data_IF_886107849803
#
_entry.id   IF_886107849803
#
_cell.length_a   1.000
_cell.length_b   1.000
_cell.length_c   1.000
_cell.angle_alpha   90.00
_cell.angle_beta   90.00
_cell.angle_gamma   90.00
#
_symmetry.space_group_name_H-M   'P 1'
#
loop_
_entity.id
_entity.type
_entity.pdbx_description
1 polymer ?
#
# COMPACT_ATOMS: atom_id res chain seq x y z
N UNK A 1 -7.20 1.52 12.53
CA UNK A 1 -8.85 1.36 11.09
C UNK A 1 -8.39 2.58 10.43
N UNK A 2 -8.69 1.71 9.35
CA UNK A 2 -8.51 2.43 8.06
C UNK A 2 -9.91 2.96 7.43
N UNK A 3 -10.31 3.93 7.42
CA UNK A 3 -11.74 4.48 7.26
C UNK A 3 -12.10 4.69 4.90
N UNK A 4 -12.74 4.04 4.32
CA UNK A 4 -13.06 4.36 3.55
C UNK A 4 -14.31 5.17 3.08
N UNK A 5 -14.48 6.17 2.46
CA UNK A 5 -15.28 6.84 1.92
C UNK A 5 -15.01 7.52 0.84
N UNK A 6 -15.14 6.89 -0.35
CA UNK A 6 -15.22 7.57 -1.68
C UNK A 6 -16.54 7.07 -2.30
N UNK A 7 -17.68 7.98 -2.43
CA UNK A 7 -18.37 8.01 -3.26
C UNK A 7 -19.23 9.28 -3.72
N UNK A 8 -18.57 10.40 -3.27
CA UNK A 8 -19.09 11.72 -3.39
C UNK A 8 -17.93 12.48 -4.33
N UNK A 9 -16.86 12.14 -5.57
CA UNK A 9 -16.20 13.02 -6.41
C UNK A 9 -15.06 13.65 -5.75
N UNK A 10 -14.78 13.65 -4.01
CA UNK A 10 -13.63 15.02 -4.15
C UNK A 10 -12.56 14.10 -4.01
N UNK A 11 -12.30 13.09 -4.44
CA UNK A 11 -11.05 12.22 -4.50
C UNK A 11 -10.87 11.18 -2.92
N UNK A 12 -10.19 10.20 -2.98
CA UNK A 12 -10.16 9.30 -1.33
C UNK A 12 -9.09 9.63 -1.14
N UNK A 13 -9.22 9.54 0.28
CA UNK A 13 -7.98 9.79 1.17
C UNK A 13 -7.69 8.80 1.99
N UNK A 14 -7.15 8.37 2.79
CA UNK A 14 -6.31 7.12 3.77
C UNK A 14 -6.59 8.10 4.98
N UNK A 15 -6.58 7.45 6.56
CA UNK A 15 -6.25 8.48 7.29
C UNK A 15 -5.54 6.92 8.47
N UNK A 16 -4.90 7.91 9.14
CA UNK A 16 -3.99 6.37 10.67
C UNK A 16 -4.91 7.74 11.46
N UNK A 17 -4.47 6.75 12.78
CA UNK A 17 -5.56 6.94 13.73
C UNK A 17 -4.15 6.52 14.57
N UNK A 18 -4.15 6.99 15.91
CA UNK A 18 -3.50 6.40 17.44
C UNK A 18 -4.48 6.08 18.06
N UNK A 19 -4.96 4.57 18.18
CA UNK A 19 -5.84 3.67 18.91
C UNK A 19 -5.78 4.15 20.32
N UNK A 20 -4.86 4.52 21.05
CA UNK A 20 -4.35 4.80 22.81
C UNK A 20 -4.77 6.27 23.01
N UNK A 21 -4.67 6.91 21.69
CA UNK A 21 -5.02 8.48 22.06
C UNK A 21 -6.43 9.27 21.67
N UNK A 22 -6.59 8.04 20.92
CA UNK A 22 -7.80 8.25 20.33
C UNK A 22 -7.70 9.26 18.99
N UNK A 23 -6.56 9.92 18.31
CA UNK A 23 -6.69 10.68 17.96
C UNK A 23 -5.84 10.61 16.40
N UNK A 24 -6.30 11.53 15.45
CA UNK A 24 -5.74 11.48 14.60
C UNK A 24 -4.31 11.83 13.97
N UNK A 25 -3.86 11.01 13.07
CA UNK A 25 -2.43 10.78 12.97
C UNK A 25 -1.90 12.10 11.48
N UNK A 26 -2.40 11.47 10.75
CA UNK A 26 -2.14 11.64 9.26
C UNK A 26 -3.27 11.17 8.41
N UNK A 27 -3.69 12.40 7.60
CA UNK A 27 -4.26 12.16 5.89
C UNK A 27 -3.97 11.56 4.57
N UNK A 28 -3.56 10.81 4.18
CA UNK A 28 -2.81 10.58 2.67
C UNK A 28 -4.03 11.07 1.98
N UNK A 29 -3.88 11.81 1.16
CA UNK A 29 -4.75 12.09 -0.02
C UNK A 29 -3.84 12.62 -1.47
N UNK A 30 -4.60 11.49 -2.76
CA UNK A 30 -3.90 12.03 -3.63
C UNK A 30 -4.48 10.91 -4.68
N UNK A 31 -5.76 9.94 -4.09
CA UNK A 31 -5.90 9.28 -5.02
C UNK A 31 -6.99 9.47 -5.85
N UNK A 32 -7.25 9.09 -6.94
CA UNK A 32 -8.35 9.89 -7.75
C UNK A 32 -9.86 8.99 -7.77
N UNK A 33 -9.48 7.73 -7.18
CA UNK A 33 -11.18 7.00 -6.78
C UNK A 33 -11.18 6.47 -5.68
N UNK A 34 -11.50 5.64 -4.93
CA UNK A 34 -12.17 5.02 -3.99
C UNK A 34 -10.44 3.87 -3.92
N UNK A 35 -10.34 4.27 -2.46
CA UNK A 35 -9.73 3.26 -2.12
C UNK A 35 -10.17 2.15 -1.66
N UNK A 36 -9.91 0.84 -2.11
CA UNK A 36 -10.28 -0.26 -1.46
C UNK A 36 -9.63 -1.28 -0.69
N UNK A 37 -8.49 -1.03 -0.71
CA UNK A 37 -7.71 -2.10 0.17
C UNK A 37 -6.33 -1.06 0.94
N UNK A 38 -5.99 -1.34 2.16
CA UNK A 38 -4.48 -0.27 2.70
C UNK A 38 -3.95 -1.56 3.72
N UNK A 39 -2.88 -1.60 3.68
CA UNK A 39 -1.82 -2.48 4.24
C UNK A 39 -1.37 -1.55 5.03
N UNK A 40 -0.52 -1.92 6.53
CA UNK A 40 0.52 -1.10 7.00
C UNK A 40 1.84 -2.48 6.74
N UNK A 41 2.57 -1.92 6.14
CA UNK A 41 3.81 -2.20 5.94
C UNK A 41 4.58 -1.88 7.16
N UNK A 42 4.89 -3.04 8.69
CA UNK A 42 5.73 -2.92 9.68
C UNK A 42 7.15 -2.40 9.00
N UNK A 43 7.45 -1.96 10.32
CA UNK A 43 8.82 -0.95 9.90
C UNK A 43 9.86 -1.99 9.44
N UNK A 44 10.11 -1.77 8.20
CA UNK A 44 11.38 -2.33 7.50
C UNK A 44 12.56 -1.81 8.27
N UNK A 45 13.05 -3.37 8.52
CA UNK A 45 13.95 -3.82 9.49
C UNK A 45 15.71 -2.48 9.36
N UNK A 46 15.42 -2.55 8.07
CA UNK A 46 16.84 -1.80 7.89
C UNK A 46 16.96 0.18 8.29
N UNK A 47 15.27 0.33 7.81
CA UNK A 47 15.43 1.90 7.86
C UNK A 47 14.72 2.47 8.92
N UNK A 48 13.91 1.25 9.92
CA UNK A 48 12.76 1.59 10.78
C UNK A 48 11.12 2.13 10.02
N UNK A 49 11.31 2.55 9.04
CA UNK A 49 10.37 2.98 8.11
C UNK A 49 9.25 2.58 7.93
N UNK A 50 7.85 2.88 9.34
CA UNK A 50 6.75 2.31 8.54
C UNK A 50 6.07 3.52 7.72
N UNK A 51 5.84 1.83 6.63
CA UNK A 51 5.60 2.08 5.35
C UNK A 51 3.45 2.00 4.82
N UNK A 52 3.35 2.44 4.63
CA UNK A 52 1.47 2.18 4.32
C UNK A 52 1.84 1.94 2.98
N UNK A 53 0.94 0.92 2.25
CA UNK A 53 0.46 0.67 1.32
C UNK A 53 -1.27 0.61 0.79
N UNK A 54 -1.36 1.43 -0.24
CA UNK A 54 -2.75 1.97 -0.52
C UNK A 54 -2.99 1.52 -2.21
N UNK A 55 -4.08 0.42 -2.57
CA UNK A 55 -4.63 0.17 -3.48
C UNK A 55 -6.02 0.93 -3.98
N UNK A 56 -5.94 1.54 -5.30
CA UNK A 56 -7.23 2.24 -5.30
C UNK A 56 -8.19 2.00 -7.00
N UNK A 57 -9.32 2.35 -6.92
CA UNK A 57 -9.91 1.70 -8.26
C UNK A 57 -9.23 2.65 -9.29
N UNK A 58 -8.70 3.59 -9.11
CA UNK A 58 -7.52 4.20 -10.28
C UNK A 58 -7.10 3.82 -10.77
N UNK A 59 -6.79 2.48 -10.78
CA UNK A 59 -5.56 1.19 -11.80
C UNK A 59 -3.94 2.30 -10.64
N UNK A 60 -3.76 2.58 -9.55
CA UNK A 60 -2.85 2.96 -9.02
C UNK A 60 -2.68 2.37 -7.40
N UNK A 61 -1.24 1.88 -7.56
CA UNK A 61 -1.15 1.67 -5.72
C UNK A 61 0.23 2.93 -5.38
N UNK A 62 -0.30 3.36 -4.46
CA UNK A 62 0.66 4.42 -3.26
C UNK A 62 1.25 3.99 -2.57
N UNK A 63 2.78 4.37 -2.11
CA UNK A 63 3.18 3.89 -0.87
C UNK A 63 3.55 4.78 -0.21
N UNK A 64 3.08 5.51 1.08
CA UNK A 64 3.02 6.57 1.98
C UNK A 64 4.46 6.19 2.93
N UNK A 65 4.89 6.65 3.61
CA UNK A 65 5.76 6.69 4.69
C UNK A 65 4.96 7.67 5.67
N UNK A 66 4.51 6.82 6.78
CA UNK A 66 3.81 7.09 8.21
C UNK A 66 4.44 8.24 8.77
N UNK A 67 6.03 8.72 8.81
CA UNK A 67 6.63 9.58 9.68
C UNK A 67 6.45 10.78 8.68
N UNK A 68 6.49 10.91 7.64
CA UNK A 68 6.72 12.26 6.84
C UNK A 68 5.30 12.54 6.02
N UNK A 69 4.13 11.73 6.43
CA UNK A 69 3.43 11.86 5.50
C UNK A 69 3.44 12.25 3.52
N UNK A 70 4.50 11.50 3.25
CA UNK A 70 4.86 11.78 1.77
C UNK A 70 4.36 10.48 1.13
N UNK A 71 3.98 10.46 -0.29
CA UNK A 71 3.99 9.28 -1.03
C UNK A 71 5.50 9.58 -1.62
N UNK A 72 5.75 7.96 -1.49
CA UNK A 72 7.05 8.02 -1.83
C UNK A 72 6.81 7.23 -3.39
N UNK A 73 5.95 6.62 -3.30
CA UNK A 73 5.69 6.15 -4.92
C UNK A 73 4.30 5.59 -5.06
N UNK A 74 4.11 6.01 -6.66
CA UNK A 74 3.03 5.71 -7.17
C UNK A 74 3.21 4.88 -8.41
N UNK A 75 2.68 3.38 -8.35
CA UNK A 75 3.06 2.86 -9.22
C UNK A 75 1.57 2.38 -10.02
N UNK A 76 1.28 2.37 -11.45
CA UNK A 76 0.50 2.52 -12.12
C UNK A 76 0.24 1.06 -12.77
N UNK A 77 -0.69 0.25 -12.71
CA UNK A 77 -0.92 -0.74 -13.42
C UNK A 77 -2.17 -0.75 -14.47
N UNK A 78 -1.72 -0.99 -15.84
CA UNK A 78 -2.72 -1.43 -16.99
C UNK A 78 -3.52 -2.87 -17.33
N UNK A 79 -3.47 -3.43 -16.12
CA UNK A 79 -3.95 -4.80 -15.93
C UNK A 79 -5.53 -4.56 -15.56
N UNK A 80 -5.86 -3.16 -15.01
CA UNK A 80 -7.39 -2.62 -14.70
C UNK A 80 -7.46 -2.60 -13.41
N UNK A 81 -8.75 -2.32 -12.90
CA UNK A 81 -8.82 -1.84 -11.31
C UNK A 81 -8.50 -3.06 -10.28
N UNK A 82 -8.12 -2.95 -9.23
CA UNK A 82 -6.94 -3.57 -8.66
C UNK A 82 -8.81 -3.86 -7.78
N UNK A 83 -8.95 -4.60 -7.19
CA UNK A 83 -10.44 -5.70 -6.54
C UNK A 83 -9.22 -6.22 -5.36
N UNK A 84 -8.38 -6.55 -4.98
CA UNK A 84 -7.82 -7.53 -4.16
C UNK A 84 -6.59 -7.00 -3.61
N UNK A 85 -5.70 -6.72 -2.48
CA UNK A 85 -4.84 -6.24 -2.14
C UNK A 85 -4.17 -7.55 -1.28
N UNK A 86 -3.12 -8.30 -1.12
CA UNK A 86 -2.64 -8.68 0.37
C UNK A 86 -0.96 -8.52 0.36
N UNK A 87 -0.73 -8.36 1.60
CA UNK A 87 0.92 -8.03 1.91
C UNK A 87 1.37 -8.93 2.93
N UNK A 88 2.31 -9.91 2.30
CA UNK A 88 3.33 -10.84 2.99
C UNK A 88 4.73 -10.12 3.61
N UNK A 89 4.47 -9.98 4.82
CA UNK A 89 5.91 -9.20 5.27
C UNK A 89 6.65 -10.93 6.01
N UNK A 90 7.88 -10.86 4.94
CA UNK A 90 8.97 -12.16 5.17
C UNK A 90 9.76 -11.24 6.42
N UNK A 91 9.46 -12.22 7.50
CA UNK A 91 10.74 -11.84 8.38
C UNK A 91 11.64 -13.30 8.13
N UNK A 92 12.41 -13.06 7.74
CA UNK A 92 13.88 -13.91 7.61
C UNK A 92 15.09 -13.95 8.40
N UNK A 93 14.68 -14.54 9.54
CA UNK A 93 15.37 -14.70 11.07
C UNK A 93 17.04 -14.94 10.41
N UNK A 94 17.60 -15.45 9.29
CA UNK A 94 18.75 -16.03 8.72
C UNK A 94 19.59 -14.77 7.75
N UNK A 95 18.77 -13.75 6.98
CA UNK A 95 19.74 -13.16 6.48
C UNK A 95 19.74 -11.69 6.19
N UNK A 96 18.86 -10.80 7.33
CA UNK A 96 18.33 -9.56 7.46
C UNK A 96 18.21 -9.28 6.55
N UNK A 97 17.74 -9.74 5.70
CA UNK A 97 16.83 -9.04 4.40
C UNK A 97 15.13 -9.15 4.52
N UNK A 98 14.34 -8.25 4.81
CA UNK A 98 13.12 -8.09 5.06
C UNK A 98 12.65 -7.98 3.46
N UNK A 99 11.89 -8.79 2.95
CA UNK A 99 11.37 -8.61 1.36
C UNK A 99 9.40 -8.44 1.97
N UNK A 100 8.88 -7.71 1.60
CA UNK A 100 7.76 -7.53 1.54
C UNK A 100 6.74 -8.25 0.29
N UNK A 101 6.85 -9.15 0.30
CA UNK A 101 5.87 -9.85 -0.91
C UNK A 101 4.22 -8.76 -1.04
N UNK A 102 4.03 -7.89 -2.37
CA UNK A 102 2.92 -6.98 -2.34
C UNK A 102 2.11 -8.64 -3.27
N UNK A 103 0.49 -8.63 -2.65
CA UNK A 103 -0.34 -9.58 -4.14
C UNK A 103 -1.31 -8.49 -4.16
N UNK A 104 -1.45 -8.58 -5.53
CA UNK A 104 -2.56 -7.31 -6.38
C UNK A 104 -3.36 -8.48 -7.07
N UNK A 105 -4.87 -8.49 -6.36
CA UNK A 105 -6.08 -9.18 -7.76
C UNK A 105 -6.39 -8.17 -8.52
N UNK A 106 -6.63 -8.36 -9.85
CA UNK A 106 -7.13 -7.55 -10.64
C UNK A 106 -8.36 -8.00 -11.41
N UNK A 107 -9.68 -7.25 -11.72
CA UNK A 107 -10.87 -7.40 -11.95
C UNK A 107 -10.89 -8.59 -12.93
N UNK A 108 -9.47 -8.29 -13.87
CA UNK A 108 -9.63 -9.52 -14.85
C UNK A 108 -9.55 -10.28 -15.03
N UNK A 109 -9.35 -11.00 -13.26
CA UNK A 109 -8.85 -12.31 -12.96
C UNK A 109 -7.27 -12.50 -13.30
N UNK A 110 -6.54 -11.66 -13.42
CA UNK A 110 -5.25 -11.71 -13.52
C UNK A 110 -4.30 -11.48 -11.85
N UNK A 111 -3.72 -12.01 -11.45
CA UNK A 111 -2.77 -11.48 -10.11
C UNK A 111 -1.77 -11.08 -10.56
N UNK A 112 -1.28 -10.41 -9.85
CA UNK A 112 0.40 -10.02 -9.92
C UNK A 112 0.78 -10.24 -8.42
N UNK A 113 1.97 -10.90 -8.57
CA UNK A 113 2.97 -10.44 -7.05
C UNK A 113 3.79 -9.59 -7.28
N UNK A 114 4.40 -8.84 -6.71
CA UNK A 114 5.06 -7.59 -6.96
C UNK A 114 6.16 -7.67 -5.15
N UNK A 115 7.72 -7.44 -5.88
CA UNK A 115 8.53 -7.81 -3.99
C UNK A 115 8.71 -5.95 -4.05
N UNK A 116 8.71 -5.70 -3.03
CA UNK A 116 8.97 -4.41 -2.33
C UNK A 116 10.52 -4.48 -2.38
N UNK A 117 11.54 -3.84 -2.79
CA UNK A 117 12.43 -3.96 -3.02
C UNK A 117 12.83 -2.44 -2.04
N UNK A 118 14.32 -2.56 -1.45
CA UNK A 118 14.96 -1.27 -0.70
C UNK A 118 15.01 0.14 -1.79
N UNK A 119 15.12 -0.11 -2.54
CA UNK A 119 14.56 1.20 -3.68
C UNK A 119 13.05 1.63 -3.36
N UNK A 120 12.33 1.01 -2.84
CA UNK A 120 11.14 1.19 -2.23
C UNK A 120 9.76 0.91 -3.58
N UNK A 121 10.16 0.51 -4.74
CA UNK A 121 9.94 -0.30 -5.57
C UNK A 121 9.05 -1.38 -5.70
N UNK A 122 7.99 -1.48 -6.53
CA UNK A 122 7.13 -2.70 -6.79
C UNK A 122 7.82 -3.45 -8.00
N UNK A 123 8.74 -4.25 -8.04
CA UNK A 123 8.70 -5.09 -9.07
C UNK A 123 7.87 -6.71 -9.31
N UNK A 124 7.89 -6.63 -10.67
CA UNK A 124 6.62 -7.73 -10.59
C UNK A 124 7.81 -8.82 -10.42
N UNK A 125 7.37 -9.86 -10.03
CA UNK A 125 8.16 -11.45 -9.42
C UNK A 125 7.10 -12.16 -10.19
N UNK A 126 5.53 -12.41 -10.87
CA UNK A 126 4.98 -13.00 -11.61
C UNK A 126 4.01 -12.67 -11.71
N UNK A 127 3.55 -12.63 -13.19
CA UNK A 127 2.17 -12.23 -13.65
C UNK A 127 1.32 -13.34 -14.29
N UNK A 128 0.33 -13.48 -13.75
CA UNK A 128 -0.01 -15.08 -14.09
C UNK A 128 -2.07 -14.19 -14.89
#
# INVERSE_FOLDING_TARGET
MSGHNGFAGEGAWAKTWDVRMQKHLNTFAGHQFTIYNCAFLGANRRDGRSLIITASNDCTVKLWDAATEECVQTNFFNAGRITSMSVVQKTAEKCNEEEADVYLGFLSGMVGVYSLTDAMELHPLVEY
#
